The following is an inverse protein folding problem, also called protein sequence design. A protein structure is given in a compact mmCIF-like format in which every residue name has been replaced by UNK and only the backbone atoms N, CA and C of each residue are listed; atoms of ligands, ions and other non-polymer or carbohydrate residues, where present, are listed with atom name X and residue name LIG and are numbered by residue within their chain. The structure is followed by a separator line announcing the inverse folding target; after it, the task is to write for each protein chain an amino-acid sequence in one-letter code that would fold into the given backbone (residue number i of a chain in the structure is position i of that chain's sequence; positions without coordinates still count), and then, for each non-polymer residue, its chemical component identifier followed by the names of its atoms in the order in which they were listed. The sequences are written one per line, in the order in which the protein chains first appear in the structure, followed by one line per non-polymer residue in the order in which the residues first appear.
data_IF_644019530780
#
_entry.id   IF_644019530780
#
_cell.length_a   1.000
_cell.length_b   1.000
_cell.length_c   1.000
_cell.angle_alpha   90.00
_cell.angle_beta   90.00
_cell.angle_gamma   90.00
#
_symmetry.space_group_name_H-M   'P 1'
#
loop_
_entity.id
_entity.type
_entity.pdbx_description
1 polymer ?
#
# COMPACT_ATOMS: atom_id res chain seq x y z
N UNK A 1 -13.81 -25.54 3.49
CA UNK A 1 -13.78 -24.67 4.37
C UNK A 1 -13.94 -22.80 3.14
N UNK A 2 -15.12 -21.96 3.63
CA UNK A 2 -15.27 -20.71 2.66
C UNK A 2 -14.38 -19.92 2.42
N UNK A 3 -14.19 -19.52 0.70
CA UNK A 3 -13.13 -18.24 0.73
C UNK A 3 -13.72 -17.02 2.00
N UNK A 4 -13.54 -16.86 2.66
CA UNK A 4 -13.19 -15.79 3.75
C UNK A 4 -12.75 -14.35 2.55
N UNK A 5 -13.71 -13.28 2.46
CA UNK A 5 -13.05 -11.83 1.41
C UNK A 5 -12.09 -11.95 2.70
N UNK A 6 -10.80 -11.27 1.85
CA UNK A 6 -9.72 -9.47 2.51
C UNK A 6 -10.67 -8.72 3.87
N UNK A 7 -11.71 -8.67 3.09
CA UNK A 7 -12.56 -7.54 3.47
C UNK A 7 -13.44 -7.63 4.21
N UNK A 8 -13.57 -8.99 4.86
CA UNK A 8 -14.49 -9.19 6.38
C UNK A 8 -14.63 -8.60 7.30
N UNK A 9 -13.38 -7.42 7.49
CA UNK A 9 -13.33 -6.68 8.50
C UNK A 9 -13.84 -5.43 8.31
N UNK A 10 -14.39 -4.73 6.64
CA UNK A 10 -15.37 -3.97 6.31
C UNK A 10 -16.89 -3.79 7.31
N UNK A 11 -17.32 -5.07 7.31
CA UNK A 11 -19.02 -4.99 7.67
C UNK A 11 -18.56 -4.51 9.33
N UNK A 12 -17.90 -4.70 9.51
CA UNK A 12 -17.60 -3.30 10.97
C UNK A 12 -17.84 -2.21 10.92
N UNK A 13 -17.83 -1.68 10.00
CA UNK A 13 -17.90 0.19 9.75
C UNK A 13 -19.20 0.10 8.40
N UNK A 14 -19.69 -0.78 7.66
CA UNK A 14 -20.50 -0.62 6.47
C UNK A 14 -20.50 -1.96 5.61
N UNK A 15 -21.83 -2.25 5.89
CA UNK A 15 -22.25 -3.83 5.41
C UNK A 15 -22.34 -3.23 3.85
N UNK A 16 -22.54 -2.56 3.29
CA UNK A 16 -23.16 -2.15 1.49
C UNK A 16 -21.11 -2.16 1.38
N UNK A 17 -19.81 -1.28 2.35
CA UNK A 17 -18.86 -1.75 1.66
C UNK A 17 -18.65 -2.99 1.46
N UNK A 18 -18.64 -3.60 2.45
CA UNK A 18 -18.14 -4.96 2.61
C UNK A 18 -19.19 -5.73 1.89
N UNK A 19 -20.12 -5.92 1.31
CA UNK A 19 -20.61 -6.57 -0.07
C UNK A 19 -20.09 -6.09 -1.22
N UNK A 20 -19.91 -4.93 -1.49
CA UNK A 20 -19.40 -4.48 -2.88
C UNK A 20 -17.80 -5.08 -2.95
N UNK A 21 -16.80 -4.83 -1.77
CA UNK A 21 -15.53 -5.16 -2.00
C UNK A 21 -15.45 -6.52 -2.18
N UNK A 22 -16.26 -7.96 -1.51
CA UNK A 22 -16.36 -9.19 -1.98
C UNK A 22 -16.91 -9.29 -3.65
N UNK A 23 -17.58 -8.46 -3.54
CA UNK A 23 -18.23 -8.56 -5.41
C UNK A 23 -16.88 -8.35 -6.08
N UNK A 24 -16.04 -7.14 -6.05
CA UNK A 24 -14.89 -6.79 -6.39
C UNK A 24 -13.78 -7.84 -6.53
N UNK A 25 -13.71 -8.78 -5.33
CA UNK A 25 -12.67 -9.78 -5.24
C UNK A 25 -13.35 -10.53 -6.01
N UNK A 26 -14.48 -10.83 -6.28
CA UNK A 26 -14.97 -12.22 -7.47
C UNK A 26 -14.83 -11.84 -8.53
N UNK A 27 -14.23 -10.72 -8.93
CA UNK A 27 -14.40 -10.19 -10.35
C UNK A 27 -12.54 -9.96 -10.31
N UNK A 28 -12.08 -9.62 -9.59
CA UNK A 28 -11.12 -9.01 -9.68
C UNK A 28 -9.99 -9.85 -10.98
N UNK A 29 -10.05 -10.58 -11.55
CA UNK A 29 -9.06 -11.14 -12.99
C UNK A 29 -10.40 -11.18 -13.82
N UNK A 30 -11.47 -11.78 -13.63
CA UNK A 30 -12.42 -11.82 -15.18
C UNK A 30 -12.81 -10.59 -15.74
N UNK A 31 -13.18 -9.22 -14.94
CA UNK A 31 -13.93 -8.12 -15.34
C UNK A 31 -13.09 -6.89 -14.67
N UNK A 32 -11.69 -6.60 -15.08
CA UNK A 32 -11.34 -5.35 -14.79
C UNK A 32 -11.82 -4.19 -14.77
N UNK A 33 -12.42 -3.94 -16.24
CA UNK A 33 -13.48 -2.69 -16.42
C UNK A 33 -14.48 -2.46 -15.16
N UNK A 34 -15.15 -3.35 -14.92
CA UNK A 34 -16.29 -3.36 -13.46
C UNK A 34 -15.50 -3.56 -12.37
N UNK A 35 -14.44 -3.45 -12.18
CA UNK A 35 -13.98 -3.62 -10.94
C UNK A 35 -13.49 -2.32 -10.63
N UNK A 36 -13.00 -1.76 -11.43
CA UNK A 36 -12.59 -0.24 -11.75
C UNK A 36 -13.74 0.69 -11.34
N UNK A 37 -14.67 0.82 -12.14
CA UNK A 37 -16.00 1.51 -11.40
C UNK A 37 -16.69 1.24 -10.37
N UNK A 38 -16.75 -0.09 -9.80
CA UNK A 38 -16.84 -0.34 -8.54
C UNK A 38 -16.08 0.07 -7.59
N UNK A 39 -14.85 0.02 -7.70
CA UNK A 39 -13.73 0.53 -6.49
C UNK A 39 -13.87 2.25 -6.48
N UNK A 40 -14.47 2.74 -7.81
CA UNK A 40 -14.83 4.60 -7.62
C UNK A 40 -16.07 4.60 -7.27
N UNK A 41 -16.90 3.67 -6.63
CA UNK A 41 -17.72 3.66 -5.90
C UNK A 41 -17.76 3.53 -4.17
N UNK A 42 -16.61 2.15 -4.30
CA UNK A 42 -16.42 2.56 -3.21
C UNK A 42 -16.03 3.17 -1.87
N UNK A 43 -14.96 3.63 -3.26
CA UNK A 43 -14.18 4.80 -2.44
C UNK A 43 -15.01 6.23 -2.18
N UNK A 44 -16.00 6.67 -3.28
CA UNK A 44 -16.46 7.69 -2.99
C UNK A 44 -17.39 7.63 -1.54
N UNK A 45 -17.72 6.18 -1.48
CA UNK A 45 -18.78 5.85 -0.34
C UNK A 45 -18.10 6.08 0.90
N UNK A 46 -16.90 5.26 0.98
CA UNK A 46 -15.08 5.72 2.04
C UNK A 46 -15.62 7.17 2.65
N UNK A 47 -15.29 8.05 1.31
CA UNK A 47 -14.97 9.15 1.33
C UNK A 47 -16.24 10.08 2.03
N UNK A 48 -17.41 9.64 1.81
CA UNK A 48 -18.59 9.98 2.52
C UNK A 48 -18.96 9.64 4.09
N UNK A 49 -18.62 8.46 4.36
CA UNK A 49 -18.22 8.07 5.86
C UNK A 49 -17.48 8.61 7.30
N UNK A 50 -15.67 9.42 5.94
CA UNK A 50 -15.28 10.25 6.38
C UNK A 50 -15.75 11.27 7.06
N UNK A 51 -16.48 11.80 5.62
CA UNK A 51 -17.00 13.17 5.89
C UNK A 51 -18.26 13.28 6.93
N UNK A 52 -19.05 12.31 6.97
CA UNK A 52 -20.07 12.42 7.85
C UNK A 52 -19.22 11.87 9.71
N UNK A 53 -18.10 11.06 9.67
CA UNK A 53 -17.75 11.16 11.23
C UNK A 53 -16.97 12.67 11.38
N UNK A 54 -16.41 13.64 10.49
CA UNK A 54 -16.12 14.71 10.50
C UNK A 54 -17.07 15.58 11.00
N UNK A 55 -18.46 15.78 10.30
CA UNK A 55 -19.17 16.47 10.67
C UNK A 55 -19.18 17.71 9.41
N UNK A 56 -18.06 17.49 8.39
CA UNK A 56 -18.33 17.95 7.19
C UNK A 56 -19.52 18.99 6.04
N UNK A 57 -20.25 17.87 6.12
CA UNK A 57 -21.75 17.39 5.48
C UNK A 57 -21.98 19.11 5.05
N UNK A 58 -21.96 19.21 3.75
CA UNK A 58 -22.41 20.73 3.38
C UNK A 58 -23.48 20.86 3.29
N UNK A 59 -24.34 21.82 3.24
CA UNK A 59 -26.13 22.24 2.72
C UNK A 59 -26.10 22.15 1.54
N UNK A 60 -25.09 21.79 0.58
CA UNK A 60 -25.28 21.32 -1.00
C UNK A 60 -24.38 20.33 -1.08
N UNK A 61 -25.05 19.08 -1.84
CA UNK A 61 -24.07 17.79 -2.12
C UNK A 61 -22.79 18.34 -2.59
N UNK A 62 -21.37 18.14 -2.14
CA UNK A 62 -20.68 17.86 -2.65
C UNK A 62 -20.25 16.93 -3.75
N UNK A 63 -19.26 17.18 -4.68
CA UNK A 63 -18.94 16.40 -5.72
C UNK A 63 -18.06 15.46 -5.30
N UNK A 64 -17.43 14.02 -5.65
CA UNK A 64 -16.25 13.45 -5.29
C UNK A 64 -14.81 13.88 -4.36
N UNK A 65 -14.79 14.65 -5.68
CA UNK A 65 -13.29 15.60 -6.31
C UNK A 65 -13.30 16.56 -4.76
N UNK A 66 -14.54 17.40 -4.94
CA UNK A 66 -14.30 18.47 -4.10
C UNK A 66 -14.12 18.16 -2.37
N UNK A 67 -15.42 16.91 -2.41
CA UNK A 67 -15.10 16.06 -0.91
C UNK A 67 -13.46 15.51 -0.61
N UNK A 68 -12.53 15.00 -1.54
CA UNK A 68 -11.49 14.71 -1.40
C UNK A 68 -10.10 15.50 -1.43
N UNK A 69 -10.80 16.93 -1.71
CA UNK A 69 -9.81 18.31 -1.55
C UNK A 69 -10.39 18.22 -0.53
N UNK A 70 -11.21 18.96 0.33
CA UNK A 70 -11.86 19.13 1.26
C UNK A 70 -10.91 18.94 2.72
N UNK A 71 -10.88 17.44 2.61
CA UNK A 71 -10.54 15.96 3.36
C UNK A 71 -9.26 16.53 3.70
N UNK A 72 -8.36 17.01 2.60
CA UNK A 72 -7.00 16.89 2.43
C UNK A 72 -6.86 18.21 3.24
N UNK A 73 -7.28 19.34 2.43
CA UNK A 73 -7.03 20.39 2.94
C UNK A 73 -7.02 20.33 4.49
N UNK A 74 -8.26 20.04 4.96
CA UNK A 74 -8.31 20.20 6.37
C UNK A 74 -7.45 18.96 7.03
N UNK A 75 -6.69 18.81 6.89
CA UNK A 75 -5.25 17.62 7.60
C UNK A 75 -6.18 16.40 7.99
N UNK A 76 -7.23 15.84 7.26
CA UNK A 76 -8.44 15.06 7.99
C UNK A 76 -8.11 13.64 7.05
N UNK A 77 -7.05 13.89 5.89
CA UNK A 77 -6.53 12.86 5.36
C UNK A 77 -5.21 12.91 5.25
N UNK A 78 -4.24 11.55 4.94
CA UNK A 78 -2.90 12.12 4.72
C UNK A 78 -2.96 12.84 3.29
N UNK A 79 -2.00 12.62 2.78
CA UNK A 79 -0.89 12.77 1.49
C UNK A 79 -1.60 11.44 0.69
N UNK A 80 -0.83 10.24 1.13
CA UNK A 80 -0.73 9.10 0.98
C UNK A 80 -2.37 8.67 0.80
N UNK A 81 -3.22 8.88 1.60
CA UNK A 81 -4.60 8.34 1.07
C UNK A 81 -5.44 9.20 0.04
N UNK A 82 -4.85 10.51 0.05
CA UNK A 82 -5.43 11.39 -1.33
C UNK A 82 -4.94 10.75 -2.48
N UNK A 83 -3.41 10.44 -2.72
CA UNK A 83 -2.90 10.25 -4.02
C UNK A 83 -3.97 9.05 -3.87
N UNK A 84 -3.67 7.58 -3.12
CA UNK A 84 -4.95 6.59 -3.70
C UNK A 84 -6.11 6.90 -3.94
N UNK A 85 -6.99 7.92 -3.37
CA UNK A 85 -8.06 7.94 -4.18
C UNK A 85 -8.42 8.76 -5.10
N UNK A 86 -7.41 9.70 -5.39
CA UNK A 86 -7.51 10.37 -6.74
C UNK A 86 -6.90 9.04 -7.68
N UNK A 87 -6.40 8.40 -7.58
CA UNK A 87 -5.41 7.61 -8.83
C UNK A 87 -7.25 6.54 -8.53
N UNK A 88 -7.99 5.94 -7.53
CA UNK A 88 -8.96 5.22 -8.00
C UNK A 88 -9.69 5.97 -8.70
N UNK A 89 -10.22 7.47 -8.48
CA UNK A 89 -10.92 7.97 -9.14
C UNK A 89 -10.84 8.73 -10.57
N UNK A 90 -9.80 8.68 -11.08
CA UNK A 90 -8.98 8.87 -12.05
C UNK A 90 -9.54 7.44 -13.08
N UNK A 91 -8.84 6.44 -12.73
CA UNK A 91 -8.93 5.13 -13.13
C UNK A 91 -10.36 4.50 -13.18
N UNK A 92 -10.93 4.69 -12.25
CA UNK A 92 -12.47 4.36 -12.77
C UNK A 92 -13.27 5.26 -13.54
N UNK A 93 -13.30 6.35 -13.37
CA UNK A 93 -13.44 7.28 -14.58
C UNK A 93 -13.07 6.94 -16.02
N UNK A 94 -11.32 6.49 -15.81
CA UNK A 94 -11.56 6.24 -18.27
C UNK A 94 -12.40 5.13 -17.86
N UNK A 95 -12.69 4.16 -17.20
CA UNK A 95 -13.03 2.61 -17.29
C UNK A 95 -14.15 2.89 -17.54
N UNK A 96 -14.76 3.85 -16.59
CA UNK A 96 -16.48 4.25 -17.22
C UNK A 96 -17.23 4.52 -18.87
N UNK A 97 -15.79 5.43 -19.15
CA UNK A 97 -15.96 6.56 -20.20
C UNK A 97 -14.97 5.68 -21.36
N UNK A 98 -14.23 4.81 -21.59
CA UNK A 98 -13.65 4.65 -22.70
C UNK A 98 -13.60 3.17 -22.43
N UNK A 99 -14.00 2.70 -24.24
CA UNK A 99 -14.20 1.44 -24.27
C UNK A 99 -12.95 0.40 -25.09
N UNK A 100 -11.71 0.79 -24.51
CA UNK A 100 -10.85 0.22 -24.22
C UNK A 100 -10.76 -0.91 -23.18
N UNK A 101 -9.80 -1.80 -23.39
CA UNK A 101 -9.89 -2.80 -22.96
C UNK A 101 -8.94 -2.76 -21.55
N UNK A 102 -9.65 -2.27 -20.20
CA UNK A 102 -9.15 -2.32 -19.26
C UNK A 102 -8.31 -3.46 -19.03
N UNK A 103 -6.95 -2.60 -17.81
CA UNK A 103 -6.06 -3.59 -17.49
C UNK A 103 -6.27 -4.17 -16.56
N UNK A 104 -5.88 -5.61 -16.41
CA UNK A 104 -6.24 -6.44 -14.76
C UNK A 104 -5.21 -6.30 -13.94
N UNK A 105 -4.21 -5.64 -14.43
CA UNK A 105 -2.92 -4.98 -13.37
C UNK A 105 -4.04 -3.54 -12.97
N UNK A 106 -4.48 -3.12 -13.15
CA UNK A 106 -4.95 -1.61 -12.89
C UNK A 106 -6.07 -2.01 -11.52
N UNK A 107 -6.92 -3.16 -12.25
CA UNK A 107 -7.88 -3.96 -10.77
C UNK A 107 -7.13 -4.57 -10.46
N UNK A 108 -6.04 -5.13 -10.24
CA UNK A 108 -5.27 -5.79 -8.96
C UNK A 108 -4.58 -4.86 -8.16
N UNK A 109 -4.18 -3.24 -8.47
CA UNK A 109 -3.66 -2.38 -7.88
C UNK A 109 -5.11 -1.89 -7.13
N UNK A 110 -6.19 -1.53 -7.65
CA UNK A 110 -7.24 -0.58 -7.11
C UNK A 110 -7.75 -1.63 -6.02
N UNK A 111 -7.55 -3.32 -5.86
CA UNK A 111 -8.03 -3.30 -5.25
C UNK A 111 -6.85 -3.70 -3.81
N UNK A 112 -5.89 -3.68 -3.80
CA UNK A 112 -4.85 -3.09 -3.11
C UNK A 112 -5.09 -1.81 -2.15
N UNK A 113 -5.36 -1.23 -3.43
CA UNK A 113 -5.73 0.57 -2.16
C UNK A 113 -7.21 0.73 -1.80
N UNK A 114 -8.49 -0.12 -2.14
CA UNK A 114 -9.33 -0.48 -1.53
C UNK A 114 -9.16 -0.90 -0.21
N UNK A 115 -8.12 -1.81 0.23
CA UNK A 115 -7.71 -2.22 1.28
C UNK A 115 -7.04 -1.49 2.14
N UNK A 116 -5.63 -0.72 1.66
CA UNK A 116 -5.08 -0.25 2.48
C UNK A 116 -5.67 1.34 3.13
N UNK A 117 -6.87 1.79 2.24
CA UNK A 117 -7.82 2.73 2.80
C UNK A 117 -8.85 2.45 3.69
N UNK A 118 -9.60 1.35 3.86
CA UNK A 118 -10.39 0.57 4.47
C UNK A 118 -9.54 -0.09 5.64
N UNK A 119 -8.29 -0.26 5.76
CA UNK A 119 -7.60 -0.45 6.88
C UNK A 119 -7.34 0.73 8.04
N UNK A 120 -6.99 1.91 7.18
CA UNK A 120 -6.59 3.34 7.47
C UNK A 120 -8.02 3.87 8.59
N UNK A 121 -9.18 3.38 7.46
CA UNK A 121 -10.38 3.71 8.19
C UNK A 121 -10.85 3.09 9.67
N UNK A 122 -10.53 1.50 9.80
CA UNK A 122 -10.46 1.06 10.82
C UNK A 122 -9.89 1.55 11.84
N UNK A 123 -8.47 2.00 11.72
CA UNK A 123 -7.80 2.47 12.80
C UNK A 123 -7.54 3.78 13.25
N UNK A 124 -8.55 4.58 12.51
CA UNK A 124 -8.67 6.32 12.70
C UNK A 124 -10.47 5.88 13.30
N UNK A 125 -11.10 5.41 12.57
CA UNK A 125 -12.48 6.18 12.93
C UNK A 125 -13.45 4.85 14.01
N UNK A 126 -12.40 3.12 13.81
CA UNK A 126 -13.48 2.20 14.45
C UNK A 126 -12.66 1.40 15.29
N UNK A 127 -11.15 1.42 15.50
CA UNK A 127 -10.83 1.18 16.75
C UNK A 127 -9.55 1.15 16.21
N UNK A 128 -8.66 2.23 17.13
CA UNK A 128 -7.44 2.76 17.40
C UNK A 128 -5.80 0.97 17.41
N UNK A 129 -5.88 0.46 17.85
CA UNK A 129 -5.84 -0.95 18.20
C UNK A 129 -5.86 -2.35 17.38
N UNK A 130 -6.68 -1.40 16.23
CA UNK A 130 -6.50 -2.54 14.97
C UNK A 130 -5.57 -3.23 14.27
N UNK A 131 -5.38 -4.68 14.32
CA UNK A 131 -4.64 -4.99 13.99
C UNK A 131 -4.75 -5.63 12.22
N UNK A 132 -4.41 -5.09 11.13
CA UNK A 132 -5.27 -5.34 9.90
C UNK A 132 -4.26 -7.06 9.73
N UNK A 133 -5.16 -7.54 8.78
CA UNK A 133 -4.84 -8.43 8.18
C UNK A 133 -3.22 -8.25 6.82
N UNK A 134 -2.49 -9.15 7.22
CA UNK A 134 -1.57 -9.19 5.90
C UNK A 134 -2.87 -9.37 4.70
N UNK A 135 -2.41 -8.29 3.52
CA UNK A 135 -2.93 -8.28 2.30
C UNK A 135 -2.49 -9.32 1.81
N UNK A 136 -3.39 -9.88 1.06
CA UNK A 136 -3.62 -11.28 -0.23
C UNK A 136 -4.39 -10.99 -1.76
N UNK A 137 -4.15 -11.26 -2.44
CA UNK A 137 -4.67 -11.39 -3.99
C UNK A 137 -6.02 -12.60 -3.65
N UNK A 138 -7.29 -12.38 -3.77
CA UNK A 138 -8.18 -13.75 -3.62
C UNK A 138 -7.84 -14.97 -4.97
N UNK A 139 -7.90 -15.92 -3.91
CA UNK A 139 -7.66 -17.21 -5.02
C UNK A 139 -8.22 -17.70 -5.89
N UNK A 140 -8.45 -17.72 -7.02
CA UNK A 140 -9.01 -18.08 -8.51
C UNK A 140 -10.00 -18.74 -7.67
N UNK A 141 -11.09 -18.89 -7.39
CA UNK A 141 -11.92 -20.17 -7.29
C UNK A 141 -12.57 -20.49 -9.13
N UNK A 142 -11.87 -21.68 -9.48
CA UNK A 142 -12.16 -22.08 -10.17
C UNK A 142 -10.86 -22.99 -11.22
N UNK A 143 -9.88 -22.46 -11.29
CA UNK A 143 -8.84 -23.40 -11.66
C UNK A 143 -8.26 -23.93 -10.59
N UNK A 144 -8.16 -25.32 -10.63
CA UNK A 144 -7.75 -26.66 -10.58
C UNK A 144 -6.71 -27.24 -11.33
N UNK A 145 -6.36 -26.14 -12.40
CA UNK A 145 -5.41 -26.04 -13.06
C UNK A 145 -4.38 -25.44 -12.86
N UNK A 146 -3.12 -25.87 -12.06
CA UNK A 146 -1.97 -25.75 -12.11
C UNK A 146 -1.73 -24.32 -12.85
N UNK A 147 -1.78 -23.15 -12.77
CA UNK A 147 -1.25 -22.27 -13.59
C UNK A 147 0.61 -22.25 -13.00
N UNK A 148 1.34 -22.62 -13.91
CA UNK A 148 2.73 -22.68 -13.61
C UNK A 148 3.06 -21.26 -13.01
N UNK A 149 3.79 -21.09 -11.53
CA UNK A 149 3.86 -19.88 -11.34
C UNK A 149 4.67 -19.13 -12.41
N UNK A 150 5.32 -19.56 -12.96
CA UNK A 150 6.15 -19.61 -14.47
C UNK A 150 5.53 -18.47 -15.47
N UNK A 151 3.92 -18.60 -15.70
CA UNK A 151 3.58 -17.59 -16.64
C UNK A 151 3.13 -16.28 -15.77
N UNK A 152 3.17 -16.14 -14.27
CA UNK A 152 2.69 -15.17 -13.67
C UNK A 152 3.85 -14.10 -13.47
N UNK A 153 4.97 -14.91 -13.09
CA UNK A 153 6.44 -14.52 -13.15
C UNK A 153 6.89 -13.58 -15.16
N UNK A 154 6.15 -14.50 -15.87
CA UNK A 154 6.02 -13.95 -17.78
C UNK A 154 5.77 -12.99 -18.16
N UNK A 155 4.59 -13.15 -17.20
CA UNK A 155 3.57 -11.61 -17.58
C UNK A 155 3.96 -10.40 -16.98
N UNK A 156 4.36 -10.73 -15.49
CA UNK A 156 4.39 -9.40 -14.56
C UNK A 156 6.01 -9.00 -14.91
N UNK A 157 6.65 -9.32 -15.29
CA UNK A 157 7.88 -9.16 -15.75
C UNK A 157 8.25 -7.43 -16.70
N UNK A 158 7.57 -8.36 -18.06
CA UNK A 158 7.36 -7.26 -19.22
C UNK A 158 6.41 -6.02 -18.69
N UNK A 159 5.53 -5.63 -18.24
CA UNK A 159 4.14 -4.81 -17.52
C UNK A 159 5.51 -4.04 -16.55
N UNK A 160 6.55 -4.47 -15.46
CA UNK A 160 6.95 -3.64 -14.84
C UNK A 160 7.77 -2.40 -15.74
N UNK A 161 8.23 -2.66 -16.72
CA UNK A 161 8.58 -1.57 -17.18
C UNK A 161 7.98 -0.82 -18.20
N UNK A 162 6.18 -1.39 -18.78
CA UNK A 162 5.91 -0.38 -19.53
C UNK A 162 4.31 0.17 -18.16
N UNK A 163 4.02 -0.25 -17.52
CA UNK A 163 3.79 0.43 -16.23
C UNK A 163 4.46 1.54 -15.47
N UNK A 164 5.79 1.48 -15.18
CA UNK A 164 6.43 2.49 -14.74
C UNK A 164 6.44 3.99 -15.98
N UNK A 165 6.29 4.01 -17.02
CA UNK A 165 6.13 5.07 -17.39
C UNK A 165 4.77 5.44 -17.68
N UNK A 166 3.76 4.26 -17.44
CA UNK A 166 1.74 4.98 -17.31
C UNK A 166 2.06 5.83 -16.41
N UNK A 167 2.76 5.47 -15.34
CA UNK A 167 2.75 5.75 -13.86
C UNK A 167 3.20 7.03 -13.55
N UNK A 168 4.52 7.67 -14.48
CA UNK A 168 4.75 8.74 -14.27
C UNK A 168 3.94 9.93 -14.69
N UNK A 169 3.31 9.71 -15.67
CA UNK A 169 2.52 10.87 -16.08
C UNK A 169 1.01 11.70 -15.20
N UNK A 170 0.62 10.41 -15.12
CA UNK A 170 -0.76 10.55 -14.39
C UNK A 170 -0.32 10.84 -12.62
N UNK A 171 0.58 10.07 -12.13
CA UNK A 171 1.27 10.88 -10.49
C UNK A 171 1.78 12.60 -10.66
N UNK A 172 2.55 12.31 -11.96
CA UNK A 172 2.99 13.67 -12.04
C UNK A 172 1.67 14.75 -11.92
N UNK A 173 0.39 14.52 -13.04
CA UNK A 173 -0.75 15.22 -12.88
C UNK A 173 -1.52 15.45 -11.32
N UNK A 174 -1.56 14.61 -10.85
CA UNK A 174 -1.29 14.42 -9.15
C UNK A 174 -0.86 14.96 -8.34
N UNK A 175 0.17 14.72 -8.55
CA UNK A 175 1.06 15.59 -7.64
C UNK A 175 1.27 17.20 -7.68
N UNK A 176 0.96 17.77 -9.23
CA UNK A 176 1.34 19.21 -9.48
C UNK A 176 -0.53 19.72 -8.54
N UNK A 177 -1.69 18.50 -9.07
CA UNK A 177 -2.77 19.16 -7.99
C UNK A 177 -2.48 19.03 -6.01
N UNK A 178 -1.60 18.42 -5.71
CA UNK A 178 -1.11 18.36 -4.95
C UNK A 178 -0.34 19.59 -4.25
N UNK A 179 0.28 19.74 -5.05
CA UNK A 179 1.12 21.01 -5.28
C UNK A 179 0.39 22.52 -4.69
N UNK A 180 -0.85 22.63 -5.41
CA UNK A 180 -1.46 23.26 -5.50
C UNK A 180 -2.37 23.65 -4.27
N UNK A 181 -3.28 22.59 -3.99
CA UNK A 181 -3.46 22.55 -2.43
C UNK A 181 -2.71 22.64 -0.98
N UNK A 182 -1.39 22.03 -1.57
CA UNK A 182 -0.59 22.27 -0.34
C UNK A 182 -0.33 23.74 -0.14
N UNK A 183 -0.24 24.66 -0.56
CA UNK A 183 -0.09 26.20 -1.10
C UNK A 183 -1.59 26.88 -0.32
N UNK A 184 -2.81 26.45 -0.43
CA UNK A 184 -3.91 26.73 -0.16
C UNK A 184 -3.89 26.34 1.17
N UNK A 185 -3.44 25.25 1.44
CA UNK A 185 -3.74 24.64 3.11
C UNK A 185 -2.82 25.66 4.08
N UNK A 186 -1.37 25.59 3.49
CA UNK A 186 -0.61 26.54 4.40
C UNK A 186 -1.40 28.18 4.09
N UNK A 187 -1.65 28.90 3.65
CA UNK A 187 -2.60 30.29 3.33
C UNK A 187 -3.75 29.90 4.56
N UNK A 188 -4.43 28.85 4.73
CA UNK A 188 -5.69 28.37 5.23
C UNK A 188 -5.10 27.80 6.78
N UNK A 189 -3.72 27.66 7.02
CA UNK A 189 -3.56 27.22 8.76
C UNK A 189 -3.20 28.68 9.43
N UNK A 190 -2.81 29.59 8.42
CA UNK A 190 -2.34 30.79 9.52
C UNK A 190 -3.20 31.55 10.17
N UNK A 191 -4.73 31.38 9.52
CA UNK A 191 -5.98 32.13 10.65
C UNK A 191 -7.33 31.64 11.41
N UNK A 192 -6.36 29.86 11.95
CA UNK A 192 -6.91 29.32 12.74
C UNK A 192 -6.70 28.58 14.10
N UNK A 193 -5.66 29.24 14.41
CA UNK A 193 -4.78 28.81 15.91
C UNK A 193 -5.85 29.50 17.05
N UNK A 194 -6.92 29.27 17.58
CA UNK A 194 -7.56 29.45 18.67
C UNK A 194 -8.68 28.40 18.82
N UNK A 195 -8.79 27.25 19.30
CA UNK A 195 -9.35 26.36 20.11
C UNK A 195 -8.55 25.03 20.39
N UNK A 196 -8.64 24.58 21.57
CA UNK A 196 -8.28 23.72 21.86
C UNK A 196 -8.94 22.23 21.53
N UNK A 197 -7.72 20.72 21.30
CA UNK A 197 -8.74 19.76 20.56
C UNK A 197 -9.22 18.94 21.81
N UNK A 198 -10.24 18.35 21.35
CA UNK A 198 -11.33 17.52 22.29
C UNK A 198 -10.59 16.03 22.46
N UNK A 199 -10.44 15.28 23.74
CA UNK A 199 -9.72 14.07 23.93
C UNK A 199 -9.68 13.18 22.82
N UNK A 200 -11.05 12.87 22.36
CA UNK A 200 -11.60 12.19 20.90
C UNK A 200 -10.71 12.98 19.53
N UNK A 201 -10.33 14.44 19.63
CA UNK A 201 -9.25 14.82 18.24
C UNK A 201 -8.17 14.63 19.05
N UNK A 202 -7.99 14.37 20.46
CA UNK A 202 -6.45 13.94 20.64
C UNK A 202 -6.02 12.66 19.77
N UNK A 203 -6.62 11.67 20.92
CA UNK A 203 -6.41 10.32 20.51
C UNK A 203 -6.79 9.97 18.32
N UNK A 204 -7.48 10.80 17.87
CA UNK A 204 -7.44 10.73 16.18
C UNK A 204 -6.01 10.87 15.41
N UNK A 205 -6.20 12.37 16.18
CA UNK A 205 -4.86 12.91 16.02
C UNK A 205 -3.38 12.04 16.19
N UNK A 206 -3.39 11.41 17.22
CA UNK A 206 -2.26 10.75 17.25
C UNK A 206 -2.03 9.19 16.35
N UNK A 207 -3.55 8.94 16.22
CA UNK A 207 -3.97 7.56 15.54
C UNK A 207 -3.18 8.33 13.65
N UNK A 208 -3.65 9.16 13.55
CA UNK A 208 -3.44 10.27 12.52
C UNK A 208 -1.67 10.35 11.84
N UNK A 209 -1.11 10.61 13.10
CA UNK A 209 0.41 11.21 13.49
C UNK A 209 1.29 9.48 13.20
N UNK A 210 0.27 8.36 13.64
CA UNK A 210 1.39 6.94 14.04
C UNK A 210 1.35 6.23 12.70
N UNK A 211 0.25 6.83 12.18
CA UNK A 211 0.14 5.96 10.92
C UNK A 211 0.55 7.03 9.69
N UNK A 212 1.19 8.35 9.46
CA UNK A 212 1.77 9.19 8.97
C UNK A 212 3.85 8.63 9.67
N UNK A 213 3.64 8.45 10.69
CA UNK A 213 5.05 7.77 10.74
C UNK A 213 5.03 6.47 10.21
N UNK A 214 4.34 5.63 10.40
CA UNK A 214 4.73 4.18 9.39
C UNK A 214 4.66 4.49 8.38
N UNK A 215 3.91 4.84 7.69
CA UNK A 215 3.98 5.44 6.22
C UNK A 215 5.17 6.16 5.70
N UNK A 216 5.68 6.79 6.41
CA UNK A 216 7.21 7.62 5.91
C UNK A 216 8.51 6.44 6.84
N UNK A 217 8.22 6.39 7.72
CA UNK A 217 9.06 5.31 7.78
C UNK A 217 9.13 3.77 6.84
N UNK A 218 9.10 3.49 6.11
CA UNK A 218 8.82 2.71 5.30
C UNK A 218 8.16 3.14 3.55
N UNK A 219 8.44 4.35 3.57
CA UNK A 219 7.72 5.04 1.87
C UNK A 219 8.76 4.63 1.34
N UNK A 220 9.95 4.20 1.46
CA UNK A 220 11.32 3.71 0.02
C UNK A 220 11.09 2.61 -0.19
N UNK A 221 10.34 1.63 0.82
CA UNK A 221 10.19 0.19 0.39
C UNK A 221 8.79 0.12 -0.34
N UNK A 222 7.84 0.86 -0.23
CA UNK A 222 6.83 0.94 -0.52
C UNK A 222 6.58 1.72 -2.05
N UNK A 223 7.62 2.60 -2.16
CA UNK A 223 7.81 3.13 -3.58
C UNK A 223 8.46 2.12 -4.16
N UNK A 224 9.32 1.66 -3.83
CA UNK A 224 10.22 -0.08 -4.78
C UNK A 224 8.88 -1.09 -4.51
N UNK A 225 7.85 -0.93 -4.37
CA UNK A 225 6.56 -2.10 -4.08
C UNK A 225 7.32 -3.23 -3.49
N UNK A 226 8.33 -3.05 -2.23
CA UNK A 226 7.99 -3.53 -0.89
C UNK A 226 6.87 -3.57 -0.17
N UNK A 227 5.95 -4.18 0.52
CA UNK A 227 5.61 -4.38 1.44
C UNK A 227 5.94 -4.82 2.91
N UNK A 228 5.80 -4.11 4.26
CA UNK A 228 5.83 -4.71 5.03
C UNK A 228 5.25 -6.09 5.38
N UNK A 229 5.32 -7.46 5.68
CA UNK A 229 4.98 -8.60 5.98
C UNK A 229 5.02 -8.52 7.58
N UNK A 230 6.84 -8.57 8.06
CA UNK A 230 6.69 -9.10 9.54
C UNK A 230 7.56 -7.79 10.39
N UNK A 231 7.25 -7.78 11.27
CA UNK A 231 8.40 -6.54 12.05
C UNK A 231 9.05 -7.19 13.60
N UNK A 232 10.01 -7.14 13.61
CA UNK A 232 10.17 -7.62 14.87
C UNK A 232 11.62 -6.42 15.42
N UNK A 233 11.82 -6.30 16.94
CA UNK A 233 12.86 -5.48 17.20
C UNK A 233 14.25 -5.47 16.60
N UNK A 234 14.58 -6.27 15.67
CA UNK A 234 15.85 -6.62 15.02
C UNK A 234 16.08 -6.39 13.51
N UNK A 235 14.69 -6.63 13.51
CA UNK A 235 14.70 -6.14 11.21
C UNK A 235 13.05 -6.34 11.40
N UNK A 236 13.16 -5.46 10.23
CA UNK A 236 11.37 -5.43 9.81
C UNK A 236 11.55 -5.98 7.76
N UNK A 237 11.11 -7.28 8.00
CA UNK A 237 10.69 -7.71 6.81
C UNK A 237 9.86 -7.58 5.43
N UNK A 238 10.44 -6.98 4.51
CA UNK A 238 9.53 -6.90 3.25
C UNK A 238 9.45 -7.54 2.01
N UNK A 239 8.56 -8.20 1.67
CA UNK A 239 8.26 -9.00 0.06
C UNK A 239 7.92 -8.15 -0.42
N UNK A 240 8.58 -8.05 -1.52
CA UNK A 240 8.47 -7.30 -3.20
C UNK A 240 7.33 -7.59 -3.48
N UNK A 241 6.01 -7.31 -4.15
CA UNK A 241 4.59 -7.65 -4.01
C UNK A 241 4.50 -8.23 -5.22
N UNK A 242 5.53 -7.97 -6.30
CA UNK A 242 5.46 -8.72 -7.57
C UNK A 242 6.13 -10.30 -7.53
N UNK A 243 7.31 -9.72 -6.97
CA UNK A 243 8.18 -11.01 -7.81
C UNK A 243 8.33 -12.25 -5.76
N UNK A 244 7.68 -12.15 -5.30
CA UNK A 244 7.72 -12.57 -4.00
C UNK A 244 9.45 -12.33 -3.08
N UNK A 245 10.09 -11.58 -3.51
CA UNK A 245 11.41 -11.11 -3.22
C UNK A 245 11.22 -10.81 -1.85
N UNK A 246 11.65 -11.56 -0.46
CA UNK A 246 11.83 -11.04 0.74
C UNK A 246 13.20 -10.24 1.00
N UNK A 247 13.28 -9.02 1.34
CA UNK A 247 14.44 -8.38 1.73
C UNK A 247 14.03 -8.29 3.59
N UNK A 248 14.93 -7.88 4.20
CA UNK A 248 15.00 -7.63 5.61
C UNK A 248 15.85 -6.27 5.67
N UNK A 249 15.02 -4.93 5.97
CA UNK A 249 15.28 -3.65 6.52
C UNK A 249 16.14 -4.01 8.01
N UNK A 250 17.51 -4.38 8.75
CA UNK A 250 17.91 -4.56 9.85
C UNK A 250 17.87 -3.01 10.75
N UNK A 251 17.21 -3.23 11.73
CA UNK A 251 17.57 -1.68 12.88
C UNK A 251 18.59 -2.09 13.25
N UNK A 252 19.86 -1.49 12.95
CA UNK A 252 21.14 -1.36 13.71
C UNK A 252 21.46 0.25 12.86
N UNK A 253 21.96 0.48 13.73
CA UNK A 253 22.29 2.15 13.36
C UNK A 253 23.12 2.48 11.88
N UNK A 254 23.16 1.47 11.21
CA UNK A 254 23.33 1.90 9.41
C UNK A 254 21.80 1.51 8.55
N UNK A 255 21.75 2.53 7.73
CA UNK A 255 21.03 1.90 6.63
C UNK A 255 21.42 0.76 6.37
N UNK A 256 20.62 -0.66 6.42
CA UNK A 256 21.40 -1.97 5.72
C UNK A 256 20.08 -3.11 5.74
N UNK A 257 20.47 -3.87 4.38
CA UNK A 257 19.18 -4.68 4.21
C UNK A 257 19.82 -6.12 3.78
N UNK A 258 19.65 -7.26 4.33
CA UNK A 258 19.89 -8.16 3.85
C UNK A 258 18.78 -8.93 2.62
N UNK A 259 19.75 -9.45 1.41
CA UNK A 259 18.79 -10.14 0.26
C UNK A 259 19.05 -11.69 0.83
N UNK A 260 17.80 -12.11 0.35
CA UNK A 260 18.05 -13.64 0.40
C UNK A 260 19.14 -14.57 -0.55
N UNK A 261 19.80 -15.13 -0.33
CA UNK A 261 21.15 -16.10 -1.36
C UNK A 261 19.78 -17.08 -2.17
N UNK A 262 18.80 -17.40 -2.28
CA UNK A 262 18.20 -18.59 -3.16
C UNK A 262 17.47 -17.51 -3.91
N UNK A 263 17.09 -16.37 -4.00
CA UNK A 263 16.56 -15.54 -5.28
C UNK A 263 17.37 -14.54 -5.73
N UNK A 264 18.55 -13.92 -5.21
CA UNK A 264 19.26 -12.83 -5.69
C UNK A 264 19.94 -13.17 -7.18
N UNK A 265 20.37 -13.14 -8.04
CA UNK A 265 21.49 -13.03 -9.24
C UNK A 265 22.89 -13.51 -8.58
N UNK A 266 23.54 -13.88 -8.80
CA UNK A 266 24.57 -14.38 -8.87
C UNK A 266 25.63 -13.23 -8.81
N UNK A 267 25.70 -12.09 -9.14
CA UNK A 267 26.56 -10.58 -9.13
C UNK A 267 26.15 -9.99 -7.99
N UNK A 268 24.98 -10.39 -6.58
CA UNK A 268 24.72 -9.89 -5.79
C UNK A 268 25.56 -10.13 -4.70
N UNK A 269 26.26 -12.21 -4.83
CA UNK A 269 26.45 -13.10 -4.00
C UNK A 269 27.95 -12.52 -3.89
N UNK A 270 28.18 -12.49 -2.40
CA UNK A 270 29.61 -12.11 -1.90
C UNK A 270 30.07 -12.92 -0.75
N UNK A 271 31.01 -13.71 0.17
CA UNK A 271 31.00 -14.31 1.15
C UNK A 271 31.32 -13.10 1.95
N UNK A 272 32.22 -12.39 1.41
CA UNK A 272 32.54 -11.19 2.30
C UNK A 272 31.39 -10.50 3.10
N UNK A 273 30.29 -10.33 2.34
CA UNK A 273 29.13 -9.71 2.83
C UNK A 273 28.09 -10.60 3.34
N UNK A 274 28.64 -11.74 3.58
CA UNK A 274 27.46 -12.90 4.10
C UNK A 274 27.26 -13.39 6.19
N UNK A 275 26.19 -12.66 6.11
CA UNK A 275 26.02 -12.09 7.79
C UNK A 275 24.62 -13.66 8.21
N UNK A 276 24.89 -13.94 9.29
CA UNK A 276 23.90 -14.66 9.92
C UNK A 276 23.13 -14.05 10.84
N UNK A 277 21.56 -14.22 11.21
CA UNK A 277 21.17 -13.30 12.13
C UNK A 277 19.62 -14.24 11.96
N UNK A 278 18.79 -14.88 13.21
CA UNK A 278 18.02 -15.16 13.16
C UNK A 278 16.51 -14.48 13.43
N UNK A 279 16.96 -13.18 12.73
CA UNK A 279 15.56 -12.30 12.31
C UNK A 279 15.31 -12.71 10.80
N UNK A 280 16.29 -13.48 10.22
CA UNK A 280 16.21 -13.96 8.73
C UNK A 280 14.96 -15.26 8.57
N UNK A 281 13.89 -15.01 8.97
CA UNK A 281 12.67 -15.98 9.38
C UNK A 281 12.77 -16.67 8.14
N UNK A 282 12.66 -16.33 6.30
CA UNK A 282 12.25 -16.74 5.40
C UNK A 282 13.72 -16.70 4.29
N UNK A 283 14.64 -16.50 5.24
CA UNK A 283 15.97 -16.79 4.31
C UNK A 283 16.78 -18.75 4.53
N UNK A 284 17.43 -18.56 3.22
CA UNK A 284 17.76 -20.45 4.23
C UNK A 284 18.75 -20.08 5.23
N UNK A 285 18.53 -21.39 5.91
CA UNK A 285 19.42 -21.70 6.94
C UNK A 285 21.04 -22.57 6.55
N UNK A 286 22.19 -22.36 7.45
CA UNK A 286 23.12 -22.87 6.81
C UNK A 286 24.28 -22.64 8.09
N UNK A 287 25.01 -23.99 8.66
CA UNK A 287 25.77 -24.17 9.71
C UNK A 287 26.90 -22.96 9.73
N UNK A 288 27.35 -22.36 10.04
CA UNK A 288 28.33 -21.55 10.65
C UNK A 288 29.01 -21.48 12.35
N UNK A 289 29.96 -22.60 11.91
CA UNK A 289 31.14 -22.27 13.29
C UNK A 289 30.26 -22.79 14.61
N UNK A 290 29.32 -23.04 14.91
CA UNK A 290 27.95 -23.74 15.55
C UNK A 290 27.62 -25.49 15.61
N UNK A 291 26.66 -25.80 16.13
CA UNK A 291 25.68 -27.03 15.55
C UNK A 291 24.69 -26.79 15.03
N UNK A 292 23.73 -25.62 15.48
CA UNK A 292 22.53 -25.44 14.98
C UNK A 292 22.42 -24.30 13.86
N UNK A 293 21.89 -24.58 12.85
CA UNK A 293 21.54 -23.87 11.31
C UNK A 293 20.91 -23.02 12.03
N UNK A 294 21.41 -21.41 11.16
CA UNK A 294 21.24 -20.14 11.02
C UNK A 294 21.04 -19.63 10.14
N UNK A 295 20.21 -18.79 9.99
CA UNK A 295 19.44 -17.98 8.88
C UNK A 295 20.51 -17.11 8.20
N UNK A 296 20.64 -17.02 6.81
CA UNK A 296 21.89 -16.28 6.72
C UNK A 296 21.52 -15.55 4.76
N UNK A 297 22.36 -14.10 4.76
CA UNK A 297 21.96 -13.78 3.77
C UNK A 297 23.48 -12.87 3.94
N UNK A 298 23.63 -11.90 2.60
CA UNK A 298 24.01 -11.08 1.72
C UNK A 298 23.74 -9.46 2.33
N UNK A 299 24.72 -9.39 3.26
CA UNK A 299 24.73 -7.65 3.61
C UNK A 299 24.69 -6.43 2.98
N UNK A 300 24.28 -5.39 2.51
CA UNK A 300 24.22 -4.52 1.51
C UNK A 300 23.60 -3.26 2.62
N UNK A 301 24.79 -2.29 2.70
CA UNK A 301 24.80 -1.14 3.36
C UNK A 301 24.70 0.53 2.66
N UNK A 302 23.97 1.37 3.17
CA UNK A 302 23.60 2.46 2.11
C UNK A 302 23.65 3.67 3.25
N UNK A 303 24.21 4.92 2.21
CA UNK A 303 24.74 5.95 2.91
C UNK A 303 23.47 6.79 3.27
N UNK A 304 22.20 7.03 2.43
CA UNK A 304 21.60 7.78 2.26
C UNK A 304 20.21 6.60 2.02
N UNK A 305 19.12 7.35 2.14
CA UNK A 305 17.71 7.08 1.16
C UNK A 305 17.57 6.73 -0.25
N UNK A 306 18.17 7.80 -1.05
CA UNK A 306 18.64 7.67 -1.97
C UNK A 306 19.45 6.52 -3.06
N UNK A 307 20.27 6.30 -2.32
CA UNK A 307 21.50 5.11 -2.63
C UNK A 307 20.29 3.63 -2.60
N UNK A 308 19.72 4.22 -1.03
CA UNK A 308 18.83 2.47 -0.82
C UNK A 308 17.80 2.42 -2.04
N UNK A 309 16.68 3.52 -2.25
CA UNK A 309 15.58 3.37 -3.40
C UNK A 309 16.45 3.00 -4.66
N UNK A 310 17.52 3.63 -5.64
CA UNK A 310 18.12 3.35 -6.41
C UNK A 310 18.26 1.80 -6.52
N UNK A 311 18.89 1.41 -5.01
CA UNK A 311 18.92 -0.35 -5.46
C UNK A 311 17.90 -1.07 -4.96
N UNK A 312 17.25 -0.97 -4.47
CA UNK A 312 16.01 -0.98 -4.64
C UNK A 312 15.65 -1.50 -5.73
N UNK A 313 15.18 -0.38 -6.77
CA UNK A 313 14.95 -0.52 -8.56
C UNK A 313 15.15 -1.56 -8.90
N UNK A 314 16.67 -1.81 -8.55
CA UNK A 314 17.37 -2.46 -9.61
C UNK A 314 17.20 -4.21 -8.78
N UNK A 315 16.64 -4.23 -7.88
CA UNK A 315 16.66 -5.50 -7.45
C UNK A 315 15.01 -5.78 -7.73
N UNK A 316 14.09 -4.97 -8.56
CA UNK A 316 12.72 -5.44 -8.89
C UNK A 316 12.68 -6.03 -10.16
#
# INVERSE_FOLDING_TARGET
MGNSSLFEFVEQFSSELGELATRIEAQLFSQPQAVLIQARLYSEELVRLISKEEGIEEVYPLKAYERIHKLYRQSLIEEDLYMKLEWVRKKGNKAAHDVSESDVMDAIQVHKYLFEMSVWYMQVYVSYDFEAPVYALPTRAGLETEIPSHKIDEIIKPYLEQTLQKYDDMWTEVQEQLALLKADKENAQVTNNLKGLSPKQELKEAAISKERENINRYRIFTKSNFMLTNESLKAAEFEHKLTGEVIYLLRNKELSIMLNPNSIADSFKSEERERHSTALRRFPKKINKGQTPTSYGYLYKFQNEEELLDFLKALS
#
